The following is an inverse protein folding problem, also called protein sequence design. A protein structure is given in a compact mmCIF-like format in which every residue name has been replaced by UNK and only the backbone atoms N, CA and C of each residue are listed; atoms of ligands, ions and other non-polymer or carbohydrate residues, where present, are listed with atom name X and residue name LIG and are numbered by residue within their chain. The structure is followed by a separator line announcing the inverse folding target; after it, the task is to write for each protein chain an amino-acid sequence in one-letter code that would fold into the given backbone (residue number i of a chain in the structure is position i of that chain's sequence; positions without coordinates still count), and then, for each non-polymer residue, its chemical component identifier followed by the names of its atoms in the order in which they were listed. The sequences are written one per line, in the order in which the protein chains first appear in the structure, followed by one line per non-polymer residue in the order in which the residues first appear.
data_IF_143021889879
#
_entry.id   IF_143021889879
#
_cell.length_a   1.000
_cell.length_b   1.000
_cell.length_c   1.000
_cell.angle_alpha   90.00
_cell.angle_beta   90.00
_cell.angle_gamma   90.00
#
_symmetry.space_group_name_H-M   'P 1'
#
loop_
_entity.id
_entity.type
_entity.pdbx_description
1 polymer ?
#
# COMPACT_ATOMS: atom_id res chain seq x y z
N UNK A 1 -4.03 1.87 -3.09
CA UNK A 1 -3.15 1.99 -4.15
C UNK A 1 -3.16 2.30 -4.90
N UNK A 2 -2.39 3.57 -5.45
CA UNK A 2 -1.57 3.54 -6.31
C UNK A 2 0.26 3.59 -5.64
N UNK A 3 0.94 3.67 -7.34
CA UNK A 3 2.08 3.53 -7.30
C UNK A 3 2.63 4.66 -6.99
N UNK A 4 3.49 5.01 -5.75
CA UNK A 4 4.65 5.65 -5.19
C UNK A 4 5.01 6.86 -6.47
N UNK A 5 4.94 7.83 -6.32
CA UNK A 5 5.55 8.47 -6.81
C UNK A 5 7.53 8.29 -6.69
N UNK A 6 8.08 8.56 -7.44
CA UNK A 6 9.81 8.39 -7.30
C UNK A 6 10.15 10.02 -7.20
N UNK A 7 10.75 10.10 -5.27
CA UNK A 7 11.02 11.36 -4.76
C UNK A 7 12.62 11.53 -4.79
N UNK A 8 13.51 10.40 -4.55
CA UNK A 8 14.53 10.35 -5.06
C UNK A 8 15.29 9.63 -5.93
N UNK A 9 16.39 10.13 -6.40
CA UNK A 9 17.19 9.61 -8.03
C UNK A 9 18.33 8.80 -7.39
N UNK A 10 18.55 8.21 -8.49
CA UNK A 10 19.88 7.32 -8.12
C UNK A 10 21.05 8.71 -8.35
N UNK A 11 21.01 9.45 -8.99
CA UNK A 11 21.91 10.55 -8.70
C UNK A 11 22.02 11.45 -7.23
N UNK A 12 20.82 11.65 -7.11
CA UNK A 12 20.95 12.40 -5.31
C UNK A 12 21.58 11.63 -4.83
N UNK A 13 21.62 10.42 -4.87
CA UNK A 13 22.61 9.36 -3.56
C UNK A 13 23.65 9.54 -3.56
N UNK A 14 24.55 9.94 -4.94
CA UNK A 14 26.11 10.88 -4.83
C UNK A 14 26.13 12.06 -4.25
N UNK A 15 25.04 12.47 -3.73
CA UNK A 15 25.32 14.03 -3.11
C UNK A 15 24.92 13.65 -1.60
N UNK A 16 24.50 12.51 -1.56
CA UNK A 16 23.87 12.10 0.15
C UNK A 16 26.00 12.11 0.98
N UNK A 17 25.66 12.04 2.22
CA UNK A 17 26.52 11.65 3.04
C UNK A 17 26.47 9.56 3.01
N UNK A 18 27.80 9.66 2.88
CA UNK A 18 28.18 7.95 3.17
C UNK A 18 28.00 7.50 4.69
N UNK A 19 26.77 6.15 4.69
CA UNK A 19 26.15 6.24 5.54
C UNK A 19 25.36 6.81 6.27
N UNK A 20 24.71 7.75 5.43
CA UNK A 20 23.05 7.88 5.24
C UNK A 20 22.48 6.82 4.82
N UNK A 21 20.86 6.82 5.44
CA UNK A 21 19.99 5.92 5.26
C UNK A 21 18.95 6.11 5.32
N UNK A 22 18.01 5.27 4.03
CA UNK A 22 16.44 5.86 3.28
C UNK A 22 16.04 5.08 3.85
N UNK A 23 14.90 4.73 4.72
CA UNK A 23 13.58 4.01 4.45
C UNK A 23 12.84 4.43 3.89
N UNK A 24 12.63 3.15 2.49
CA UNK A 24 11.25 3.20 1.78
C UNK A 24 10.32 2.79 3.13
N UNK A 25 9.13 3.24 3.20
CA UNK A 25 7.52 2.66 3.89
C UNK A 25 6.52 2.75 2.73
N UNK A 26 6.99 3.35 1.48
CA UNK A 26 5.69 2.84 0.47
C UNK A 26 6.55 1.99 -0.83
N UNK A 27 7.36 1.01 0.22
CA UNK A 27 7.86 -0.20 -0.70
C UNK A 27 7.05 -1.19 -1.24
N UNK A 28 5.82 -1.52 -0.69
CA UNK A 28 4.75 -1.83 -1.25
C UNK A 28 3.63 -1.38 -2.15
N UNK A 29 4.20 -0.44 -2.58
CA UNK A 29 3.47 0.81 -3.67
C UNK A 29 4.84 0.74 -4.92
N UNK A 30 5.83 0.05 -4.62
CA UNK A 30 6.21 0.05 -5.62
C UNK A 30 7.62 0.98 -5.18
N UNK A 31 7.92 1.71 -3.73
CA UNK A 31 8.70 2.56 -3.74
C UNK A 31 8.73 3.75 -3.96
N UNK A 32 9.64 5.10 -2.77
CA UNK A 32 9.61 6.45 -3.22
C UNK A 32 11.09 6.26 -3.89
N UNK A 33 11.98 5.42 -4.05
CA UNK A 33 13.19 5.86 -4.36
C UNK A 33 13.71 5.20 -5.82
N UNK A 34 14.26 5.84 -6.85
CA UNK A 34 14.51 5.25 -8.01
C UNK A 34 15.33 3.27 -8.08
N UNK A 35 16.30 3.51 -6.94
CA UNK A 35 16.57 2.74 -6.52
C UNK A 35 16.44 1.49 -5.20
N UNK A 36 14.88 1.70 -4.48
CA UNK A 36 13.86 1.03 -4.07
C UNK A 36 13.79 -0.79 -4.93
N UNK A 37 13.95 -1.36 -4.01
CA UNK A 37 13.57 -2.90 -4.19
C UNK A 37 12.93 -3.44 -2.99
N UNK A 38 11.79 -4.26 -3.21
CA UNK A 38 11.34 -5.16 -1.33
C UNK A 38 12.61 -5.87 -1.02
N UNK A 39 12.76 -5.85 0.52
CA UNK A 39 13.43 -6.60 1.32
C UNK A 39 13.10 -7.17 2.14
N UNK A 40 13.22 -8.57 3.16
CA UNK A 40 12.66 -8.70 4.32
C UNK A 40 13.55 -9.04 5.57
N UNK A 41 12.70 -9.58 6.16
CA UNK A 41 12.97 -8.88 7.58
C UNK A 41 14.48 -9.61 8.07
N UNK A 42 14.82 -11.18 7.20
CA UNK A 42 15.80 -11.81 7.08
C UNK A 42 17.17 -11.01 6.77
N UNK A 43 16.91 -10.40 5.48
CA UNK A 43 18.11 -9.68 5.05
C UNK A 43 17.52 -7.96 4.57
N UNK A 44 17.08 -7.14 5.70
CA UNK A 44 16.33 -6.28 5.72
C UNK A 44 17.33 -5.16 4.87
N UNK A 45 18.53 -4.92 4.63
CA UNK A 45 19.06 -3.88 3.82
C UNK A 45 19.90 -4.23 3.04
N UNK A 46 20.12 -3.41 2.20
CA UNK A 46 21.49 -3.50 1.34
C UNK A 46 21.84 -1.62 1.10
N UNK A 47 23.49 -2.03 0.47
CA UNK A 47 23.73 -0.71 -0.24
C UNK A 47 24.00 -0.43 -1.61
N UNK A 48 23.79 1.47 -1.67
CA UNK A 48 24.18 1.62 -2.82
C UNK A 48 25.05 2.87 -2.89
N UNK A 49 25.85 2.79 -3.50
CA UNK A 49 26.87 4.62 -3.05
C UNK A 49 26.96 4.62 -2.22
N UNK A 50 27.35 3.57 -1.02
CA UNK A 50 27.80 3.54 0.02
C UNK A 50 26.04 4.44 1.51
N UNK A 51 25.04 4.21 1.11
CA UNK A 51 23.73 4.98 1.04
C UNK A 51 23.23 3.44 1.58
N UNK A 52 22.47 3.72 2.72
CA UNK A 52 21.86 2.22 3.66
C UNK A 52 20.40 2.45 2.82
N UNK A 53 20.34 1.25 2.51
CA UNK A 53 18.46 1.51 2.14
C UNK A 53 17.53 0.18 2.92
N UNK A 54 16.77 0.57 3.07
CA UNK A 54 15.85 -0.14 4.33
C UNK A 54 14.54 0.01 3.76
N UNK A 55 13.93 -1.32 3.09
CA UNK A 55 13.21 -1.36 2.02
C UNK A 55 12.28 -2.98 2.61
N UNK A 56 12.01 -3.00 4.03
CA UNK A 56 11.38 -4.40 4.37
C UNK A 56 9.57 -4.27 4.29
N UNK A 57 9.17 -5.23 3.03
CA UNK A 57 7.67 -4.74 2.72
C UNK A 57 6.93 -5.43 3.83
N UNK A 58 7.35 -5.69 5.26
CA UNK A 58 6.08 -5.80 6.07
C UNK A 58 6.83 -5.29 7.30
N UNK A 59 6.94 -3.89 7.15
CA UNK A 59 7.70 -3.39 9.11
C UNK A 59 6.92 -4.05 9.96
N UNK A 60 5.71 -3.73 9.90
CA UNK A 60 4.82 -3.68 11.29
C UNK A 60 5.04 -5.24 11.59
N UNK A 61 5.28 -6.34 10.94
CA UNK A 61 6.04 -7.78 10.86
C UNK A 61 7.14 -7.55 11.90
N UNK A 62 7.75 -6.54 12.07
CA UNK A 62 8.49 -6.79 13.91
C UNK A 62 8.50 -6.59 14.73
N UNK A 63 7.04 -6.08 14.85
CA UNK A 63 6.07 -5.77 16.05
C UNK A 63 4.84 -6.24 15.89
N UNK A 64 5.02 -7.32 16.07
CA UNK A 64 3.88 -7.67 15.31
C UNK A 64 2.36 -7.74 16.09
N UNK A 65 2.49 -8.03 17.84
CA UNK A 65 1.23 -7.76 18.82
C UNK A 65 1.13 -5.94 18.67
N UNK A 66 1.83 -5.37 18.42
CA UNK A 66 1.30 -3.44 18.99
C UNK A 66 0.30 -3.60 17.60
N UNK A 67 1.48 -4.14 16.12
CA UNK A 67 0.54 -3.80 14.60
C UNK A 67 -0.66 -4.47 14.25
N UNK A 68 -1.22 -6.20 15.08
CA UNK A 68 -2.24 -6.49 15.21
C UNK A 68 -3.13 -6.08 15.98
N UNK A 69 -3.03 -5.26 17.05
CA UNK A 69 -3.73 -4.65 17.75
C UNK A 69 -4.32 -3.66 17.12
N UNK A 70 -3.35 -2.75 16.65
CA UNK A 70 -3.20 -1.42 15.73
C UNK A 70 -4.37 -1.66 14.84
N UNK A 71 -4.27 -2.31 13.54
CA UNK A 71 -4.40 -2.72 12.77
C UNK A 71 -6.18 -3.49 13.22
N UNK A 72 -6.37 -4.41 14.16
CA UNK A 72 -7.84 -4.94 14.43
C UNK A 72 -8.46 -3.75 15.16
N UNK A 73 -7.91 -3.15 15.64
CA UNK A 73 -9.07 -2.17 16.03
C UNK A 73 -9.21 -0.99 15.18
N UNK A 74 -8.69 -0.73 13.77
CA UNK A 74 -9.53 0.11 13.19
C UNK A 74 -10.49 -0.57 12.21
N UNK A 75 -9.85 -1.79 11.73
CA UNK A 75 -10.28 -2.99 10.38
C UNK A 75 -11.46 -3.66 11.31
N UNK A 76 -11.85 -3.92 12.52
CA UNK A 76 -13.29 -4.68 12.97
C UNK A 76 -14.72 -4.13 12.99
N UNK A 77 -14.49 -2.41 12.89
CA UNK A 77 -15.85 -1.97 12.87
C UNK A 77 -16.39 -2.10 11.34
N UNK A 78 -15.18 -2.21 10.47
CA UNK A 78 -16.09 -2.07 9.16
C UNK A 78 -16.35 -3.52 8.94
N UNK A 79 -15.56 -4.43 9.12
CA UNK A 79 -15.78 -6.36 9.10
C UNK A 79 -17.43 -6.11 10.10
N UNK A 80 -17.71 -5.91 11.37
CA UNK A 80 -18.55 -6.11 11.48
C UNK A 80 -20.00 -5.43 10.91
N UNK A 81 -20.32 -4.21 10.19
CA UNK A 81 -20.53 -3.60 9.39
C UNK A 81 -20.96 -4.31 8.30
N UNK A 82 -19.94 -4.91 7.26
CA UNK A 82 -20.48 -5.81 6.46
C UNK A 82 -20.90 -7.25 7.00
N UNK A 83 -20.44 -7.69 8.07
CA UNK A 83 -21.38 -8.94 8.17
C UNK A 83 -22.66 -8.46 8.80
N UNK A 84 -23.58 -7.37 9.42
CA UNK A 84 -24.65 -6.98 9.95
C UNK A 84 -25.61 -6.43 9.08
N UNK A 85 -24.65 -6.22 8.13
CA UNK A 85 -25.36 -5.69 6.58
C UNK A 85 -25.87 -6.08 5.09
N UNK A 86 -24.15 -7.01 4.93
CA UNK A 86 -24.33 -7.66 3.82
C UNK A 86 -23.66 -6.78 3.07
N UNK A 87 -22.81 -7.11 2.27
CA UNK A 87 -21.51 -6.17 1.47
C UNK A 87 -22.22 -4.94 0.94
N UNK A 88 -23.28 -5.24 0.04
CA UNK A 88 -23.52 -4.36 -0.75
C UNK A 88 -24.65 -2.97 0.23
N UNK A 89 -25.40 -3.21 1.00
CA UNK A 89 -25.77 -2.17 1.69
C UNK A 89 -25.01 -1.70 2.76
N UNK A 90 -23.77 -2.32 3.19
CA UNK A 90 -22.89 -1.55 3.75
C UNK A 90 -22.05 -0.08 2.92
N UNK A 91 -21.54 -1.54 1.77
CA UNK A 91 -20.81 -0.05 0.69
C UNK A 91 -22.07 1.13 0.20
N UNK A 92 -23.40 0.79 0.16
CA UNK A 92 -24.31 2.09 -0.01
C UNK A 92 -24.16 3.24 0.74
N UNK A 93 -24.01 2.64 2.32
CA UNK A 93 -23.99 3.27 3.31
C UNK A 93 -23.39 3.87 3.99
N UNK A 94 -22.06 3.71 3.32
CA UNK A 94 -20.75 4.17 3.78
C UNK A 94 -19.99 4.93 2.79
N UNK A 95 -19.91 5.64 1.58
CA UNK A 95 -18.85 6.02 0.73
C UNK A 95 -17.29 6.06 1.07
N UNK A 96 -16.76 5.98 2.21
CA UNK A 96 -15.88 5.62 2.65
C UNK A 96 -15.46 4.07 2.55
N UNK A 97 -16.25 3.21 2.61
CA UNK A 97 -16.16 1.71 2.71
C UNK A 97 -16.36 1.73 1.12
N UNK A 98 -16.80 2.26 0.20
CA UNK A 98 -17.23 2.28 -1.17
C UNK A 98 -16.56 2.19 -1.62
N UNK A 99 -15.49 3.84 -1.17
CA UNK A 99 -13.69 3.74 -2.06
C UNK A 99 -13.13 2.88 -1.78
N UNK A 100 -13.35 1.35 -0.79
CA UNK A 100 -12.21 0.56 -0.41
C UNK A 100 -12.72 -0.32 -1.51
N UNK A 101 -13.70 -0.03 -2.46
CA UNK A 101 -14.41 -1.45 -3.39
C UNK A 101 -13.20 -1.38 -4.35
N UNK A 102 -11.96 -2.61 -4.81
CA UNK A 102 -11.27 -2.56 -5.39
C UNK A 102 -11.80 -3.46 -7.44
N UNK A 103 -12.21 -4.58 -6.54
CA UNK A 103 -12.88 -5.34 -7.79
C UNK A 103 -14.07 -5.98 -7.27
N UNK A 104 -15.11 -6.35 -8.33
CA UNK A 104 -16.39 -6.53 -8.25
C UNK A 104 -16.80 -7.51 -9.64
N UNK A 105 -16.82 -8.87 -9.44
CA UNK A 105 -17.55 -9.73 -10.46
C UNK A 105 -16.56 -9.49 -11.46
N UNK A 106 -15.08 -9.43 -11.57
CA UNK A 106 -14.19 -9.39 -12.90
C UNK A 106 -13.70 -8.70 -12.83
N UNK A 107 -14.33 -7.28 -12.49
CA UNK A 107 -14.40 -5.57 -12.81
C UNK A 107 -13.67 -4.94 -11.85
N UNK A 108 -12.68 -3.53 -12.67
CA UNK A 108 -12.26 -3.18 -11.76
C UNK A 108 -12.38 -1.99 -11.55
N UNK A 109 -12.76 -1.70 -9.71
CA UNK A 109 -13.80 -0.82 -9.53
C UNK A 109 -13.14 0.67 -9.14
N UNK A 110 -11.47 0.45 -8.73
CA UNK A 110 -10.74 1.56 -7.75
C UNK A 110 -9.87 1.66 -9.67
N UNK A 111 -9.99 3.39 -9.98
CA UNK A 111 -9.42 3.90 -11.02
C UNK A 111 -7.97 3.59 -10.66
N UNK A 112 -7.59 4.45 -9.91
CA UNK A 112 -5.63 4.20 -9.41
C UNK A 112 -5.37 2.45 -10.10
N UNK A 113 -6.09 1.53 -9.51
CA UNK A 113 -5.27 0.31 -9.76
C UNK A 113 -5.93 0.02 -11.44
N UNK A 114 -7.08 0.60 -11.80
CA UNK A 114 -6.93 0.53 -13.58
C UNK A 114 -5.88 1.18 -13.95
N UNK A 115 -5.75 2.11 -13.88
CA UNK A 115 -4.84 2.93 -14.81
C UNK A 115 -3.33 2.37 -14.05
N UNK A 116 -2.99 1.99 -13.70
CA UNK A 116 -1.80 1.45 -13.15
C UNK A 116 -1.45 0.20 -13.93
N UNK A 117 -2.45 -0.72 -13.96
CA UNK A 117 -2.11 -1.74 -14.96
C UNK A 117 -2.72 -2.09 -16.42
N UNK A 118 -3.57 -0.98 -16.52
CA UNK A 118 -3.73 -0.90 -17.67
C UNK A 118 -5.06 -1.57 -18.10
N UNK A 119 -5.74 -1.50 -16.82
CA UNK A 119 -7.41 -2.65 -17.21
C UNK A 119 -8.36 -1.27 -17.14
N UNK A 120 -9.64 -2.20 -17.69
CA UNK A 120 -10.66 -1.31 -17.64
C UNK A 120 -11.54 -0.87 -16.48
N UNK A 121 -11.89 0.29 -16.22
CA UNK A 121 -12.60 0.92 -15.20
C UNK A 121 -13.97 0.66 -15.11
N UNK A 122 -14.60 0.26 -14.37
CA UNK A 122 -16.06 0.23 -13.73
C UNK A 122 -16.28 0.69 -12.38
N UNK A 123 -16.74 2.46 -12.63
CA UNK A 123 -16.64 2.91 -11.16
C UNK A 123 -18.29 2.10 -10.25
N UNK A 124 -17.51 2.20 -8.74
CA UNK A 124 -18.34 1.14 -7.56
C UNK A 124 -19.70 1.29 -7.80
N UNK A 125 -20.04 2.80 -7.45
CA UNK A 125 -21.25 3.10 -7.98
C UNK A 125 -22.30 2.15 -9.13
N UNK A 126 -21.87 2.01 -9.66
CA UNK A 126 -21.94 1.28 -11.31
C UNK A 126 -22.05 -0.34 -11.21
N UNK A 127 -21.10 -1.00 -9.48
CA UNK A 127 -21.21 -2.62 -9.72
C UNK A 127 -22.02 -2.83 -8.53
N UNK A 128 -21.98 -1.69 -7.72
CA UNK A 128 -23.31 -1.92 -6.55
C UNK A 128 -24.95 -1.81 -6.47
N UNK A 129 -24.84 -1.53 -8.18
CA UNK A 129 -26.39 -0.72 -8.36
C UNK A 129 -27.40 -2.18 -8.31
#
# INVERSE_FOLDING_TARGET
GAAAPKLVSADMLKTMKKGAVLVDVAIDQGGCFETSHATTHADPTYIIDGIVHYCVANMPGAVARTSTYALNNVTLPHALRIAELGWKDALRRDPHLLAGLNVWDGKVTYKAVADDLGLPYTPAEDAIA
#
